data_IF_960716971636
#
_entry.id   IF_960716971636
#
_cell.length_a   1.000
_cell.length_b   1.000
_cell.length_c   1.000
_cell.angle_alpha   90.00
_cell.angle_beta   90.00
_cell.angle_gamma   90.00
#
_symmetry.space_group_name_H-M   'P 1'
#
loop_
_entity.id
_entity.type
_entity.pdbx_description
1 polymer ?
#
# COMPACT_ATOMS: atom_id res chain seq x y z
N UNK A 1 -33.24 10.87 62.52
CA UNK A 1 -32.23 9.78 61.81
C UNK A 1 -31.53 8.94 63.30
N UNK A 2 -31.92 7.82 63.06
CA UNK A 2 -31.39 7.15 63.95
C UNK A 2 -29.62 6.57 63.51
N UNK A 3 -28.56 6.96 63.80
CA UNK A 3 -27.34 6.65 63.58
C UNK A 3 -26.95 4.87 64.23
N UNK A 4 -26.68 4.15 62.83
CA UNK A 4 -26.57 2.80 63.33
C UNK A 4 -24.95 2.82 63.29
N UNK A 5 -24.46 3.03 64.37
CA UNK A 5 -22.46 2.57 64.34
C UNK A 5 -22.35 1.08 64.57
N UNK A 6 -21.43 0.50 63.58
CA UNK A 6 -21.07 -1.20 63.31
C UNK A 6 -19.78 -1.21 63.46
N UNK A 7 -19.41 -1.97 64.35
CA UNK A 7 -17.80 -1.85 64.85
C UNK A 7 -17.51 -3.36 63.62
N UNK A 8 -15.91 -2.72 63.90
CA UNK A 8 -15.41 -4.67 62.98
C UNK A 8 -15.19 -5.87 63.98
N UNK A 9 -15.94 -6.98 63.50
CA UNK A 9 -15.77 -8.03 63.79
C UNK A 9 -15.61 -9.46 63.03
N UNK A 10 -14.41 -10.29 63.93
CA UNK A 10 -14.49 -11.28 63.15
C UNK A 10 -14.90 -12.84 62.85
N UNK A 11 -15.66 -12.20 61.65
CA UNK A 11 -17.16 -13.22 61.45
C UNK A 11 -16.77 -14.76 61.79
N UNK A 12 -15.64 -14.91 61.88
CA UNK A 12 -15.30 -17.02 62.83
C UNK A 12 -15.57 -16.55 64.39
N UNK A 13 -15.79 -15.48 64.67
CA UNK A 13 -16.17 -15.58 66.22
C UNK A 13 -17.90 -15.57 66.00
N UNK A 14 -18.40 -14.90 65.49
CA UNK A 14 -19.94 -14.57 65.42
C UNK A 14 -20.90 -15.94 64.83
N UNK A 15 -20.16 -16.77 64.79
CA UNK A 15 -21.18 -18.18 64.25
C UNK A 15 -21.75 -18.07 63.41
N UNK A 16 -22.48 -19.02 63.08
CA UNK A 16 -23.63 -19.11 61.94
C UNK A 16 -25.20 -18.67 62.28
N UNK A 17 -25.63 -17.95 61.20
CA UNK A 17 -26.87 -17.53 61.36
C UNK A 17 -27.87 -18.57 61.45
N UNK A 18 -29.17 -18.94 62.09
CA UNK A 18 -30.06 -19.89 61.46
C UNK A 18 -30.46 -20.26 60.73
N UNK A 19 -31.37 -21.08 60.00
CA UNK A 19 -31.60 -21.52 59.09
C UNK A 19 -32.82 -20.38 58.84
N UNK A 20 -32.15 -20.09 56.94
CA UNK A 20 -33.35 -19.03 56.65
C UNK A 20 -32.97 -17.28 56.96
N UNK A 21 -31.96 -16.96 58.14
CA UNK A 21 -31.72 -15.81 58.08
C UNK A 21 -30.03 -15.80 57.62
N UNK A 22 -29.80 -14.30 57.67
CA UNK A 22 -28.07 -13.82 57.86
C UNK A 22 -28.02 -12.70 58.48
N UNK A 23 -26.12 -13.26 58.30
CA UNK A 23 -25.84 -11.81 59.37
C UNK A 23 -25.10 -10.65 58.47
N UNK A 24 -25.82 -9.07 58.54
CA UNK A 24 -24.50 -7.91 57.84
C UNK A 24 -24.32 -7.71 59.04
N UNK A 25 -22.64 -7.76 58.79
CA UNK A 25 -21.28 -7.02 59.32
C UNK A 25 -20.52 -6.51 58.51
N UNK A 26 -19.78 -5.73 59.15
CA UNK A 26 -18.30 -5.21 58.74
C UNK A 26 -16.91 -6.39 59.50
N UNK A 27 -16.69 -7.06 58.32
CA UNK A 27 -15.67 -8.01 58.76
C UNK A 27 -14.38 -7.76 58.45
N UNK A 28 -13.83 -8.17 59.86
CA UNK A 28 -12.03 -7.83 60.01
C UNK A 28 -11.55 -8.97 59.30
N UNK A 29 -11.92 -9.84 58.58
CA UNK A 29 -10.96 -10.99 58.15
C UNK A 29 -11.47 -10.87 56.72
N UNK A 30 -11.86 -10.01 55.95
CA UNK A 30 -12.68 -9.37 54.72
C UNK A 30 -11.78 -7.81 54.63
N UNK A 31 -11.16 -7.32 55.06
CA UNK A 31 -10.39 -6.11 55.38
C UNK A 31 -11.53 -4.94 55.25
N UNK A 32 -12.45 -5.53 56.58
CA UNK A 32 -13.08 -4.56 57.48
C UNK A 32 -14.21 -4.23 56.22
N UNK A 33 -14.46 -5.00 54.84
CA UNK A 33 -15.31 -4.79 53.72
C UNK A 33 -17.15 -5.35 54.74
N UNK A 34 -18.30 -4.95 54.14
CA UNK A 34 -19.40 -4.81 53.89
C UNK A 34 -19.24 -6.85 53.46
N UNK A 35 -19.98 -7.76 54.57
CA UNK A 35 -20.27 -8.88 54.66
C UNK A 35 -21.31 -9.58 55.03
N UNK A 36 -21.97 -10.42 54.00
CA UNK A 36 -23.28 -10.99 54.40
C UNK A 36 -22.88 -12.72 54.59
N UNK A 37 -22.87 -13.17 55.77
CA UNK A 37 -22.92 -14.52 56.08
C UNK A 37 -24.56 -15.39 55.85
N UNK A 38 -24.09 -16.57 55.34
CA UNK A 38 -25.33 -17.62 55.09
C UNK A 38 -24.93 -18.70 56.81
N UNK A 39 -26.37 -19.07 56.74
CA UNK A 39 -26.19 -20.30 58.21
C UNK A 39 -25.30 -21.48 57.54
N UNK A 40 -24.77 -21.76 56.48
CA UNK A 40 -23.76 -22.51 56.11
C UNK A 40 -22.40 -22.20 56.61
N UNK A 41 -22.39 -20.65 57.04
CA UNK A 41 -20.92 -19.94 57.09
C UNK A 41 -20.15 -20.08 55.64
N UNK A 42 -20.86 -19.82 55.29
CA UNK A 42 -20.16 -19.06 53.67
C UNK A 42 -20.78 -17.24 53.62
N UNK A 43 -19.37 -16.95 53.37
CA UNK A 43 -19.50 -15.53 53.52
C UNK A 43 -19.09 -14.65 52.00
N UNK A 44 -20.32 -14.01 51.45
CA UNK A 44 -20.04 -13.26 50.51
C UNK A 44 -20.00 -11.87 50.99
N UNK A 45 -18.81 -11.08 50.27
CA UNK A 45 -18.20 -9.98 50.77
C UNK A 45 -18.71 -8.58 49.32
N UNK A 46 -19.45 -7.99 49.90
CA UNK A 46 -19.75 -6.89 49.46
C UNK A 46 -18.95 -5.73 48.73
N UNK A 47 -18.61 -4.91 47.62
CA UNK A 47 -18.04 -4.34 47.50
C UNK A 47 -16.59 -4.74 47.09
N UNK A 48 -16.26 -6.21 46.38
CA UNK A 48 -15.46 -6.85 45.80
C UNK A 48 -15.26 -7.19 44.21
N UNK A 49 -16.19 -6.08 43.57
CA UNK A 49 -16.03 -6.25 41.96
C UNK A 49 -14.85 -6.18 41.82
N UNK A 50 -13.82 -6.84 41.22
CA UNK A 50 -12.44 -6.66 40.91
C UNK A 50 -12.74 -7.51 39.48
N UNK A 51 -12.74 -6.52 38.14
CA UNK A 51 -12.96 -6.65 37.25
C UNK A 51 -11.96 -8.18 36.69
N UNK A 52 -12.27 -9.17 36.88
CA UNK A 52 -11.20 -10.31 36.46
C UNK A 52 -10.84 -10.63 34.91
N UNK A 53 -11.09 -10.24 34.07
CA UNK A 53 -10.78 -10.10 32.83
C UNK A 53 -11.10 -8.27 31.83
N UNK A 54 -11.01 -8.03 31.03
CA UNK A 54 -10.61 -7.25 29.98
C UNK A 54 -10.41 -7.41 29.23
N UNK A 55 -10.95 -7.72 27.42
CA UNK A 55 -10.79 -8.24 25.96
C UNK A 55 -9.61 -9.12 26.49
N UNK A 56 -9.82 -10.39 27.48
CA UNK A 56 -9.66 -11.82 27.42
C UNK A 56 -7.81 -11.77 27.99
N UNK A 57 -7.70 -10.58 28.69
CA UNK A 57 -6.18 -10.33 29.75
C UNK A 57 -7.30 -10.53 31.52
N UNK A 58 -5.67 -10.93 31.53
CA UNK A 58 -6.19 -11.44 33.11
C UNK A 58 -4.84 -11.11 33.94
N UNK A 59 -5.48 -10.73 35.10
CA UNK A 59 -4.27 -10.51 36.74
C UNK A 59 -4.85 -9.23 37.25
N UNK A 60 -3.57 -9.16 38.38
CA UNK A 60 -4.02 -8.07 39.52
C UNK A 60 -4.13 -6.82 38.70
N UNK A 61 -3.17 -6.24 37.59
CA UNK A 61 -3.60 -5.25 36.66
C UNK A 61 -4.13 -5.61 35.50
N UNK A 62 -4.91 -4.91 34.77
CA UNK A 62 -4.71 -5.04 33.55
C UNK A 62 -4.66 -3.86 32.58
N UNK A 63 -3.51 -4.30 31.95
CA UNK A 63 -3.01 -3.21 31.10
C UNK A 63 -3.12 -2.96 29.99
N UNK A 64 -3.91 -2.55 29.32
CA UNK A 64 -4.93 -2.25 27.79
C UNK A 64 -3.43 -1.62 26.70
N UNK A 65 -2.95 -1.99 25.97
CA UNK A 65 -2.22 -1.31 25.30
C UNK A 65 -3.50 -0.85 23.90
N UNK A 66 -3.18 -0.20 22.36
CA UNK A 66 -4.66 0.63 21.46
C UNK A 66 -4.60 -1.00 20.79
N UNK A 67 -4.12 -1.98 20.71
CA UNK A 67 -3.55 -3.65 19.80
C UNK A 67 -4.96 -4.06 20.50
N UNK A 68 -4.83 -4.42 22.27
CA UNK A 68 -5.69 -4.77 23.36
C UNK A 68 -7.33 -4.42 23.66
N UNK A 69 -7.63 -3.38 22.33
CA UNK A 69 -9.20 -2.93 22.57
C UNK A 69 -9.45 -3.42 20.71
N UNK A 70 -10.33 -4.40 20.54
CA UNK A 70 -11.14 -4.57 19.56
C UNK A 70 -11.87 -3.47 18.77
N UNK A 71 -11.53 -2.44 17.89
CA UNK A 71 -11.81 -1.13 18.06
C UNK A 71 -13.10 -1.34 16.30
N UNK A 72 -12.80 -2.78 16.10
CA UNK A 72 -13.60 -3.00 14.49
C UNK A 72 -15.31 -2.22 14.56
N UNK A 73 -15.80 -1.86 15.71
CA UNK A 73 -16.76 -1.45 15.55
C UNK A 73 -17.26 0.07 16.11
N UNK A 74 -16.09 0.74 16.48
CA UNK A 74 -16.33 1.55 17.12
C UNK A 74 -15.56 3.02 16.66
N UNK A 75 -16.01 4.33 17.19
CA UNK A 75 -16.34 5.46 16.36
C UNK A 75 -14.98 6.01 16.74
N UNK A 76 -13.86 5.16 17.16
CA UNK A 76 -12.80 5.55 17.30
C UNK A 76 -11.69 4.86 16.89
N UNK A 77 -11.87 4.47 15.60
CA UNK A 77 -11.02 3.92 14.91
C UNK A 77 -9.47 4.61 14.56
N UNK A 78 -8.24 4.01 14.58
CA UNK A 78 -6.85 4.60 14.00
C UNK A 78 -7.23 4.49 12.82
N UNK A 79 -7.75 4.13 12.32
CA UNK A 79 -7.88 4.07 10.52
C UNK A 79 -9.48 3.54 10.23
N UNK A 80 -10.04 4.64 9.51
CA UNK A 80 -11.73 4.33 9.29
C UNK A 80 -11.32 3.25 8.18
N UNK A 81 -12.68 2.30 7.45
CA UNK A 81 -12.87 1.94 6.56
C UNK A 81 -12.04 2.26 5.48
N UNK A 82 -12.21 3.35 5.07
CA UNK A 82 -12.29 4.12 4.07
C UNK A 82 -10.43 4.70 3.61
N UNK A 83 -10.30 4.74 4.81
CA UNK A 83 -8.69 4.70 5.26
C UNK A 83 -7.62 3.73 4.20
N UNK A 84 -8.42 2.42 4.99
CA UNK A 84 -8.03 1.31 4.63
C UNK A 84 -7.39 0.87 3.24
N UNK A 85 -9.02 1.31 2.34
CA UNK A 85 -9.04 1.36 0.89
C UNK A 85 -8.14 2.13 0.02
N UNK A 86 -8.18 3.24 0.48
CA UNK A 86 -7.25 4.20 0.19
C UNK A 86 -5.61 3.57 0.02
N UNK A 87 -4.96 3.06 1.66
CA UNK A 87 -4.10 2.82 1.48
C UNK A 87 -3.78 1.48 0.68
N UNK A 88 -4.65 0.94 0.55
CA UNK A 88 -4.90 -0.32 -0.47
C UNK A 88 -4.20 -0.21 -1.66
N UNK A 89 -5.00 0.60 -2.14
CA UNK A 89 -5.04 1.28 -3.60
C UNK A 89 -3.29 1.99 -3.78
N UNK A 90 -3.38 2.55 -2.69
CA UNK A 90 -2.12 3.58 -2.92
C UNK A 90 -0.76 3.02 -3.93
N UNK A 91 -0.34 4.13 -4.65
CA UNK A 91 1.12 3.95 -5.31
C UNK A 91 2.30 3.48 -4.72
N UNK A 92 2.37 2.46 -5.32
CA UNK A 92 3.96 2.21 -4.57
C UNK A 92 5.21 2.45 -5.29
N UNK A 93 5.86 2.66 -4.42
CA UNK A 93 6.95 1.88 -5.73
C UNK A 93 7.69 0.97 -6.46
N UNK A 94 7.73 1.30 -7.96
CA UNK A 94 7.47 0.12 -9.12
C UNK A 94 6.10 -0.03 -9.16
N UNK A 95 4.93 0.65 -9.48
CA UNK A 95 3.57 0.56 -10.02
C UNK A 95 4.05 1.11 -11.26
N UNK A 96 3.33 0.30 -12.27
CA UNK A 96 3.57 1.26 -13.20
C UNK A 96 2.73 2.05 -13.86
N UNK A 97 3.50 2.93 -14.61
CA UNK A 97 3.04 4.63 -14.84
C UNK A 97 1.67 4.59 -16.02
N UNK A 98 1.76 3.49 -16.48
CA UNK A 98 0.41 2.90 -17.81
C UNK A 98 -0.88 2.93 -17.03
N UNK A 99 -0.88 2.52 -15.45
CA UNK A 99 -2.00 2.62 -14.70
C UNK A 99 -2.69 3.99 -14.28
N UNK A 100 -1.39 4.49 -14.59
CA UNK A 100 -1.83 6.12 -14.22
C UNK A 100 -1.82 7.53 -15.39
N UNK A 101 -2.48 8.31 -14.88
CA UNK A 101 -2.23 9.41 -16.14
C UNK A 101 -1.45 10.51 -15.34
N UNK A 102 -0.69 10.81 -16.60
CA UNK A 102 0.57 11.74 -16.07
C UNK A 102 -0.08 12.89 -16.26
N UNK A 103 -1.37 13.79 -15.21
CA UNK A 103 -1.56 14.59 -15.40
C UNK A 103 -0.81 15.96 -14.97
N UNK A 104 0.06 15.74 -13.89
CA UNK A 104 1.13 16.48 -13.27
C UNK A 104 2.31 16.34 -13.84
N UNK A 105 2.71 16.40 -15.62
CA UNK A 105 3.96 15.79 -16.37
C UNK A 105 5.34 15.67 -15.99
N UNK A 106 5.24 14.78 -14.94
CA UNK A 106 6.03 14.33 -14.05
C UNK A 106 7.28 13.58 -15.19
N UNK A 107 6.40 12.67 -15.83
CA UNK A 107 7.09 12.17 -17.02
C UNK A 107 6.95 13.38 -18.08
N UNK A 108 8.52 14.14 -18.23
CA UNK A 108 8.87 15.16 -19.26
C UNK A 108 9.36 14.59 -20.44
N UNK A 109 9.32 13.37 -20.34
CA UNK A 109 10.12 12.38 -21.49
C UNK A 109 10.38 10.75 -20.85
N UNK A 110 9.42 10.20 -21.74
CA UNK A 110 9.49 8.80 -21.77
C UNK A 110 10.23 8.44 -22.93
N UNK A 111 11.66 7.80 -23.09
CA UNK A 111 12.09 7.20 -24.27
C UNK A 111 11.96 5.69 -23.90
N UNK A 112 10.42 5.46 -24.87
CA UNK A 112 9.91 4.12 -24.91
C UNK A 112 11.49 3.98 -26.12
N UNK A 113 12.52 3.29 -25.40
CA UNK A 113 13.53 3.05 -26.90
C UNK A 113 12.75 2.69 -28.27
N UNK A 114 12.98 3.19 -29.56
CA UNK A 114 12.61 3.02 -30.43
C UNK A 114 13.19 1.34 -30.80
N UNK A 115 12.11 0.24 -30.82
CA UNK A 115 12.59 -1.13 -31.50
C UNK A 115 13.72 -1.18 -32.27
N UNK A 116 13.80 0.01 -33.11
CA UNK A 116 15.49 0.15 -33.87
C UNK A 116 16.21 0.78 -33.34
N UNK A 117 17.37 0.90 -33.35
CA UNK A 117 18.65 1.96 -32.97
C UNK A 117 18.50 2.79 -34.09
N UNK A 118 17.53 3.76 -34.54
CA UNK A 118 18.11 4.73 -35.12
C UNK A 118 18.54 5.89 -33.99
N UNK A 119 19.93 6.03 -34.04
CA UNK A 119 20.46 7.13 -33.45
C UNK A 119 20.22 8.08 -34.00
N UNK A 120 19.13 8.82 -33.49
CA UNK A 120 18.54 10.47 -33.99
C UNK A 120 19.48 11.20 -33.07
N UNK A 121 20.61 11.92 -33.75
CA UNK A 121 21.21 13.41 -32.57
C UNK A 121 20.26 13.61 -31.80
N UNK A 122 19.94 13.65 -30.76
CA UNK A 122 18.91 13.96 -29.75
C UNK A 122 17.90 14.95 -29.76
N UNK A 123 17.77 15.67 -31.13
CA UNK A 123 16.74 16.58 -31.56
C UNK A 123 15.66 15.67 -32.19
N UNK A 124 14.34 16.32 -31.36
CA UNK A 124 13.29 15.27 -31.51
C UNK A 124 12.89 15.11 -32.96
N UNK A 125 12.78 13.93 -32.97
CA UNK A 125 12.97 13.76 -34.60
C UNK A 125 11.90 12.07 -34.73
N UNK A 126 11.45 12.07 -36.01
CA UNK A 126 10.35 10.96 -36.13
C UNK A 126 10.83 9.93 -36.96
N UNK A 127 11.00 8.70 -36.97
CA UNK A 127 10.90 7.96 -37.59
C UNK A 127 9.87 6.42 -37.95
N UNK A 128 9.30 6.57 -39.22
CA UNK A 128 8.05 5.25 -39.30
C UNK A 128 8.69 4.54 -40.16
N UNK A 129 8.05 3.14 -39.92
CA UNK A 129 8.43 2.20 -40.72
C UNK A 129 7.01 1.46 -41.51
N UNK A 130 7.01 1.55 -43.25
CA UNK A 130 5.72 0.73 -43.95
C UNK A 130 6.98 -0.16 -44.60
N UNK A 131 6.27 -1.51 -44.72
CA UNK A 131 6.47 -2.62 -45.92
C UNK A 131 5.25 -2.09 -46.59
N UNK A 132 4.90 -1.93 -47.72
CA UNK A 132 4.31 -1.80 -48.78
C UNK A 132 5.07 -2.10 -50.32
N UNK A 133 4.27 -2.45 -51.48
CA UNK A 133 4.42 -3.47 -52.78
C UNK A 133 5.98 -3.93 -53.00
N UNK A 134 6.41 -4.59 -51.67
CA UNK A 134 7.01 -5.61 -51.81
C UNK A 134 8.88 -4.50 -51.41
N UNK A 135 8.80 -3.58 -50.53
CA UNK A 135 9.85 -2.58 -50.13
C UNK A 135 9.37 -2.53 -48.97
N UNK A 136 10.15 -2.16 -48.41
CA UNK A 136 10.59 -1.95 -46.67
C UNK A 136 11.15 -0.20 -46.95
N UNK A 137 10.19 0.72 -46.42
CA UNK A 137 10.88 2.43 -46.57
C UNK A 137 10.75 2.72 -45.16
N UNK A 138 11.74 3.82 -44.81
CA UNK A 138 11.62 4.07 -43.28
C UNK A 138 11.97 6.12 -43.87
N UNK A 139 10.65 6.47 -43.69
CA UNK A 139 10.50 7.50 -43.77
C UNK A 139 11.31 8.61 -41.91
N UNK A 140 12.32 9.21 -42.28
CA UNK A 140 13.00 9.94 -41.38
C UNK A 140 12.76 11.10 -41.49
N UNK A 141 12.01 11.88 -40.37
CA UNK A 141 11.85 13.30 -40.31
C UNK A 141 12.55 14.16 -38.93
N UNK A 142 13.94 14.65 -39.30
CA UNK A 142 14.73 15.34 -38.45
C UNK A 142 14.48 16.28 -37.89
N UNK A 143 14.47 16.77 -36.56
CA UNK A 143 13.38 18.19 -36.05
C UNK A 143 14.44 19.55 -36.46
N UNK A 144 15.24 19.67 -37.07
CA UNK A 144 16.07 20.72 -37.26
C UNK A 144 15.80 21.24 -38.83
N UNK A 145 15.63 22.12 -38.93
CA UNK A 145 15.70 23.06 -40.79
C UNK A 145 16.88 22.60 -41.26
N UNK A 146 17.43 21.68 -41.09
CA UNK A 146 18.58 21.30 -41.55
C UNK A 146 18.46 20.44 -43.22
N UNK A 147 19.01 21.53 -43.94
CA UNK A 147 18.79 20.91 -45.69
C UNK A 147 19.76 19.75 -45.95
N UNK A 148 20.66 19.34 -45.21
CA UNK A 148 21.75 18.16 -45.55
C UNK A 148 21.58 16.45 -44.58
N UNK A 149 20.43 15.98 -44.29
CA UNK A 149 20.00 15.16 -43.81
C UNK A 149 21.04 13.91 -44.32
N UNK A 150 22.04 13.05 -44.33
CA UNK A 150 22.84 12.00 -45.15
C UNK A 150 22.31 10.85 -44.00
N UNK A 151 21.80 9.96 -44.21
CA UNK A 151 21.48 8.89 -43.88
C UNK A 151 22.63 7.65 -44.47
N UNK A 152 22.84 7.02 -43.13
CA UNK A 152 23.94 5.62 -43.24
C UNK A 152 23.91 4.75 -42.50
N UNK A 153 23.53 3.55 -43.25
CA UNK A 153 22.45 2.32 -42.89
C UNK A 153 24.19 1.27 -42.53
N UNK A 154 23.67 0.53 -41.59
CA UNK A 154 24.87 -0.51 -41.59
C UNK A 154 23.98 -1.63 -41.14
N UNK A 155 24.82 -3.27 -41.22
CA UNK A 155 24.18 -3.97 -41.05
C UNK A 155 24.97 -4.44 -39.27
N UNK A 156 23.73 -5.04 -38.60
CA UNK A 156 24.50 -5.11 -37.17
C UNK A 156 25.20 -6.39 -37.01
N UNK A 157 25.25 -7.26 -37.95
CA UNK A 157 25.54 -8.77 -37.76
C UNK A 157 27.27 -8.54 -38.24
N UNK A 158 27.79 -7.24 -38.96
CA UNK A 158 29.21 -7.42 -39.15
C UNK A 158 29.41 -5.65 -39.35
N UNK A 159 28.84 -4.58 -38.88
CA UNK A 159 29.06 -3.38 -38.88
C UNK A 159 29.31 -2.46 -40.17
N UNK A 160 28.73 -3.21 -41.05
CA UNK A 160 29.68 -2.23 -42.85
C UNK A 160 28.24 -1.91 -43.05
N UNK A 161 28.30 -0.94 -43.44
CA UNK A 161 27.60 0.26 -44.70
C UNK A 161 27.33 -0.53 -45.72
N UNK A 162 25.76 -0.63 -45.87
CA UNK A 162 24.80 -1.41 -46.41
C UNK A 162 24.19 -0.29 -47.46
N UNK A 163 23.84 -0.26 -49.15
CA UNK A 163 23.59 0.49 -49.53
C UNK A 163 22.17 0.50 -49.46
N UNK A 164 21.31 1.75 -49.11
CA UNK A 164 19.92 1.62 -49.13
C UNK A 164 19.72 3.08 -49.76
N UNK A 165 18.61 2.96 -50.79
CA UNK A 165 18.29 3.82 -51.75
C UNK A 165 17.52 5.27 -50.65
N UNK A 166 17.50 6.07 -50.75
CA UNK A 166 18.01 7.54 -50.24
C UNK A 166 17.15 8.52 -51.06
N UNK A 167 15.91 8.66 -50.46
CA UNK A 167 14.79 10.02 -51.27
C UNK A 167 14.49 10.90 -50.86
N UNK A 168 14.88 12.08 -51.03
CA UNK A 168 14.58 13.01 -50.03
C UNK A 168 12.79 13.43 -50.59
N UNK A 169 12.00 13.76 -49.48
CA UNK A 169 10.74 13.61 -49.35
C UNK A 169 10.27 15.34 -48.72
N UNK A 170 10.97 15.55 -48.23
CA UNK A 170 10.51 17.07 -47.49
C UNK A 170 12.11 18.16 -47.09
N UNK A 171 11.65 18.69 -46.80
CA UNK A 171 12.92 20.04 -46.14
C UNK A 171 14.10 18.85 -45.17
N UNK A 172 13.25 18.48 -44.05
CA UNK A 172 13.71 17.72 -43.37
C UNK A 172 13.34 16.82 -43.20
N UNK A 173 13.17 15.87 -44.58
CA UNK A 173 12.30 14.44 -44.33
C UNK A 173 13.16 13.80 -45.28
N UNK A 174 13.44 12.40 -45.15
CA UNK A 174 14.20 11.30 -46.50
C UNK A 174 13.63 10.23 -46.00
N UNK A 175 13.38 9.60 -47.00
CA UNK A 175 12.69 7.93 -47.48
C UNK A 175 14.32 7.65 -47.56
N UNK A 176 14.57 6.50 -46.89
CA UNK A 176 15.68 5.44 -46.83
C UNK A 176 14.82 4.16 -46.91
N UNK A 177 15.22 3.08 -48.34
CA UNK A 177 13.94 1.86 -48.72
C UNK A 177 15.05 0.95 -49.11
N UNK A 178 14.44 -0.42 -49.43
CA UNK A 178 15.14 -1.36 -49.48
C UNK A 178 13.75 -2.62 -50.00
N UNK A 179 14.36 -3.47 -51.36
CA UNK A 179 13.74 -4.15 -51.48
C UNK A 179 13.59 -5.40 -50.34
N UNK A 180 12.35 -6.03 -49.98
CA UNK A 180 12.35 -7.65 -49.16
C UNK A 180 11.61 -6.71 -47.73
N UNK A 181 10.45 -7.30 -47.16
CA UNK A 181 10.76 -7.10 -45.86
C UNK A 181 11.59 -7.53 -44.98
N UNK A 182 11.97 -6.05 -44.14
CA UNK A 182 13.22 -6.00 -43.60
C UNK A 182 12.73 -6.30 -42.16
N UNK A 183 13.33 -7.11 -41.21
CA UNK A 183 13.05 -7.33 -40.29
C UNK A 183 13.50 -6.75 -38.65
N UNK A 184 13.22 -6.28 -38.29
CA UNK A 184 13.21 -5.40 -36.92
C UNK A 184 14.99 -6.45 -36.13
N UNK A 185 16.23 -5.81 -35.82
CA UNK A 185 17.11 -6.12 -35.44
C UNK A 185 18.32 -6.31 -36.49
N UNK A 186 18.31 -6.40 -38.06
CA UNK A 186 18.56 -6.57 -39.04
C UNK A 186 20.13 -5.02 -39.18
N UNK A 187 18.93 -4.15 -39.05
CA UNK A 187 20.31 -3.04 -39.47
C UNK A 187 19.77 -1.97 -38.78
N UNK A 188 20.95 -0.78 -38.77
CA UNK A 188 21.05 0.02 -37.94
C UNK A 188 20.97 1.35 -39.25
N UNK A 189 20.29 2.29 -38.51
CA UNK A 189 20.40 3.81 -39.59
C UNK A 189 21.25 4.62 -38.99
N UNK A 190 21.85 5.23 -39.11
CA UNK A 190 22.52 6.79 -38.63
C UNK A 190 22.20 7.81 -39.72
N UNK A 191 22.29 8.81 -38.70
CA UNK A 191 21.53 10.53 -39.30
C UNK A 191 22.39 11.16 -39.13
#
# INVERSE_FOLDING_TARGET
>A
MANIEIGTADGSTLGNPPAGMFFWFVDSNNANKFTQRTPAGVDTVFGVGTISSVNGDTGPTVVLDADDIDDTTTAHKFVSAADIILIASALQSGDNVSELVNDAGYITSASTKPAFNVDLDSAEASVTRAFAGGRTTFTVTHGLNTLDIKPECYRLSDGRTIGFRTARTGVNTVEVSRNGNIADGDFRMVI
#
